data_IF_715881530384
#
_entry.id   IF_715881530384
#
_cell.length_a   1.000
_cell.length_b   1.000
_cell.length_c   1.000
_cell.angle_alpha   90.00
_cell.angle_beta   90.00
_cell.angle_gamma   90.00
#
_symmetry.space_group_name_H-M   'P 1'
#
loop_
_entity.id
_entity.type
_entity.pdbx_description
1 polymer ?
#
# COMPACT_ATOMS: atom_id res chain seq x y z
N UNK A 1 17.14 30.95 -23.81
CA UNK A 1 16.30 29.90 -23.10
C UNK A 1 16.17 28.29 -22.65
N UNK A 2 16.46 27.78 -22.04
CA UNK A 2 16.75 26.49 -22.15
C UNK A 2 15.37 25.74 -21.56
N UNK A 3 15.03 24.38 -22.05
CA UNK A 3 14.08 23.62 -21.50
C UNK A 3 13.34 23.75 -20.14
N UNK A 4 14.60 23.53 -19.06
CA UNK A 4 14.96 23.95 -17.47
C UNK A 4 14.20 24.91 -17.40
N UNK A 5 14.20 26.02 -17.96
CA UNK A 5 13.80 27.41 -17.54
C UNK A 5 12.08 27.54 -17.92
N UNK A 6 11.35 26.82 -18.52
CA UNK A 6 10.24 26.55 -18.82
C UNK A 6 9.77 25.95 -17.94
N UNK A 7 10.34 25.12 -17.35
CA UNK A 7 9.75 23.93 -16.61
C UNK A 7 10.09 24.43 -14.90
N UNK A 8 11.45 25.10 -14.66
CA UNK A 8 11.88 25.12 -13.15
C UNK A 8 10.92 26.32 -12.57
N UNK A 9 10.38 26.27 -11.62
CA UNK A 9 10.03 27.63 -10.75
C UNK A 9 10.79 28.45 -10.70
N UNK A 10 9.76 29.58 -10.83
CA UNK A 10 10.91 31.28 -10.78
C UNK A 10 11.46 31.85 -9.56
N UNK A 11 11.20 31.24 -8.33
CA UNK A 11 12.13 31.23 -7.34
C UNK A 11 11.55 30.44 -6.39
N UNK A 12 12.72 30.04 -5.28
CA UNK A 12 12.57 29.50 -3.91
C UNK A 12 12.68 30.97 -2.98
N UNK A 13 11.68 30.76 -1.70
CA UNK A 13 12.03 31.75 -0.65
C UNK A 13 12.10 30.88 0.53
N UNK A 14 12.57 30.53 1.43
CA UNK A 14 12.60 29.53 2.81
C UNK A 14 12.90 30.66 4.10
N UNK A 15 12.20 32.05 3.85
CA UNK A 15 12.08 32.53 5.18
C UNK A 15 11.22 32.91 5.92
N UNK A 16 10.41 31.78 6.07
CA UNK A 16 9.13 31.90 7.22
C UNK A 16 9.42 30.43 8.24
N UNK A 17 9.24 30.41 9.25
CA UNK A 17 9.64 29.15 9.71
C UNK A 17 9.41 28.13 9.44
N UNK A 18 8.26 28.23 9.16
CA UNK A 18 8.12 26.21 8.86
C UNK A 18 6.95 25.80 7.42
N UNK A 19 6.81 27.09 6.52
CA UNK A 19 6.40 27.12 4.84
C UNK A 19 7.79 27.80 4.24
N UNK A 20 7.40 27.72 2.98
CA UNK A 20 8.07 27.80 2.12
C UNK A 20 7.37 28.44 0.46
N UNK A 21 7.79 29.32 -0.19
CA UNK A 21 7.42 29.61 -1.71
C UNK A 21 8.00 29.11 -2.80
N UNK A 22 7.52 28.83 -3.49
CA UNK A 22 7.90 28.01 -5.00
C UNK A 22 7.35 28.72 -6.50
N UNK A 23 7.94 30.03 -6.31
CA UNK A 23 6.70 30.59 -7.54
C UNK A 23 5.64 30.51 -6.90
N UNK A 24 4.18 30.85 -7.41
CA UNK A 24 3.29 30.92 -6.80
C UNK A 24 2.32 30.29 -5.93
N UNK A 25 3.34 28.98 -5.61
CA UNK A 25 3.02 27.71 -4.86
C UNK A 25 3.68 28.02 -3.44
N UNK A 26 2.90 27.96 -2.56
CA UNK A 26 3.30 27.63 -1.17
C UNK A 26 3.21 26.20 -0.53
N UNK A 27 4.24 26.05 -0.10
CA UNK A 27 4.85 24.68 0.53
C UNK A 27 4.67 24.56 2.09
N UNK A 28 4.68 23.31 2.59
CA UNK A 28 5.17 22.57 3.89
C UNK A 28 5.97 21.38 4.12
N UNK A 29 7.00 21.20 4.43
CA UNK A 29 7.19 20.01 5.08
C UNK A 29 7.03 19.48 6.17
N UNK A 30 6.50 18.49 6.53
CA UNK A 30 6.19 17.69 7.78
C UNK A 30 6.88 16.42 7.89
N UNK A 31 6.84 15.85 9.47
CA UNK A 31 7.62 15.06 9.06
C UNK A 31 6.62 13.79 10.38
N UNK A 32 6.35 12.98 10.07
CA UNK A 32 6.01 11.31 10.57
C UNK A 32 6.35 10.95 12.19
N UNK A 33 6.03 11.51 12.82
CA UNK A 33 5.87 10.70 14.45
C UNK A 33 5.25 10.08 14.73
N UNK A 34 5.92 9.30 14.95
CA UNK A 34 4.78 7.60 14.88
C UNK A 34 5.15 6.92 16.69
N UNK A 35 4.04 7.32 17.34
CA UNK A 35 4.03 6.67 18.73
C UNK A 35 3.30 5.70 18.99
N UNK A 36 2.46 5.22 17.87
CA UNK A 36 2.08 3.89 18.06
C UNK A 36 3.06 2.76 18.28
N UNK A 37 2.82 2.08 19.32
CA UNK A 37 3.84 0.53 18.98
C UNK A 37 3.95 -0.31 18.01
N UNK A 38 2.57 -0.50 17.59
CA UNK A 38 2.18 -1.07 16.50
C UNK A 38 1.84 -0.32 15.10
N UNK A 39 1.71 -0.38 13.61
CA UNK A 39 1.07 0.49 12.89
C UNK A 39 0.68 -0.93 12.15
N UNK A 40 -0.35 0.04 10.87
CA UNK A 40 -1.25 -0.61 10.02
C UNK A 40 -0.95 -0.09 8.48
N UNK A 41 -1.03 -1.41 7.86
CA UNK A 41 -0.95 -0.98 6.03
C UNK A 41 -1.38 0.05 5.55
N UNK A 42 -2.67 0.00 6.75
CA UNK A 42 -4.10 0.81 5.92
C UNK A 42 -3.70 2.26 6.18
N UNK A 43 -2.77 2.72 6.91
CA UNK A 43 -2.38 4.18 6.98
C UNK A 43 -2.02 5.34 5.88
N UNK A 44 -1.11 3.74 4.84
CA UNK A 44 -0.36 5.05 4.33
C UNK A 44 -1.54 5.15 2.70
N UNK A 45 -2.44 3.74 3.06
CA UNK A 45 -3.53 3.85 1.60
C UNK A 45 -4.29 5.16 2.05
N UNK A 46 -4.60 5.14 3.51
CA UNK A 46 -5.27 6.89 3.48
C UNK A 46 -4.57 8.24 2.93
N UNK A 47 -3.53 8.17 3.15
CA UNK A 47 -2.58 9.51 2.83
C UNK A 47 -2.61 9.53 1.44
N UNK A 48 -2.94 8.66 0.48
CA UNK A 48 -2.73 8.27 -0.34
C UNK A 48 -4.02 9.02 -1.16
N UNK A 49 -4.78 8.39 -1.00
CA UNK A 49 -6.35 8.91 -0.86
C UNK A 49 -6.48 10.07 -0.75
N UNK A 50 -6.22 11.18 0.04
CA UNK A 50 -6.31 12.18 0.09
C UNK A 50 -6.17 13.19 -1.45
N UNK A 51 -7.63 13.95 -1.58
CA UNK A 51 -7.44 14.92 -3.24
C UNK A 51 -6.95 16.19 -2.54
N UNK A 52 -5.69 16.14 -2.08
CA UNK A 52 -5.04 17.08 -1.72
C UNK A 52 -3.91 16.88 -3.00
N UNK A 53 -2.62 18.09 -3.05
CA UNK A 53 -1.31 18.26 -3.30
C UNK A 53 -0.73 17.75 -2.59
N UNK A 54 -0.18 16.45 -2.18
CA UNK A 54 0.63 15.76 -1.46
C UNK A 54 1.63 14.94 -1.79
N UNK A 55 3.19 14.65 -1.56
CA UNK A 55 3.44 13.96 -2.01
C UNK A 55 4.43 12.91 -0.40
N UNK A 56 4.44 12.30 -0.26
CA UNK A 56 4.85 10.62 1.01
C UNK A 56 6.28 10.28 0.05
N UNK A 57 7.13 10.84 0.92
CA UNK A 57 8.67 10.49 0.58
C UNK A 57 8.91 9.40 1.80
N UNK A 58 9.31 8.32 2.12
CA UNK A 58 9.87 6.95 2.89
C UNK A 58 11.74 7.10 2.64
N UNK A 59 12.11 7.47 3.56
CA UNK A 59 13.89 7.23 3.46
C UNK A 59 14.10 6.14 4.14
N UNK A 60 14.41 4.91 3.61
CA UNK A 60 14.87 3.85 5.00
C UNK A 60 16.41 3.20 4.39
N UNK A 61 16.45 3.40 5.81
CA UNK A 61 18.14 2.93 5.82
C UNK A 61 18.27 1.71 6.62
N UNK A 62 19.32 1.07 5.90
CA UNK A 62 19.34 -0.27 6.61
C UNK A 62 20.66 -0.32 7.36
N UNK A 63 20.39 -0.89 8.68
CA UNK A 63 21.74 -0.70 9.76
C UNK A 63 22.44 -2.40 9.83
N UNK A 64 23.40 -1.84 10.35
CA UNK A 64 24.50 -3.35 9.99
C UNK A 64 23.53 -4.12 11.28
N UNK A 65 23.65 -5.24 11.42
CA UNK A 65 22.82 -5.90 12.87
C UNK A 65 23.72 -6.14 14.21
N UNK A 66 25.08 -5.93 13.63
CA UNK A 66 25.39 -6.01 14.90
C UNK A 66 25.95 -4.54 15.22
N UNK A 67 25.67 -3.16 14.64
CA UNK A 67 25.99 -1.86 15.41
C UNK A 67 24.26 -1.88 15.84
N UNK A 68 23.65 -2.52 15.08
CA UNK A 68 21.98 -2.55 15.60
C UNK A 68 21.68 -2.75 17.02
N UNK A 69 21.77 -4.44 17.02
CA UNK A 69 22.29 -5.03 18.73
C UNK A 69 23.15 -3.81 19.22
N UNK A 70 24.17 -3.67 19.10
CA UNK A 70 24.96 -2.81 20.14
C UNK A 70 24.57 -1.82 20.40
N UNK A 71 23.48 -0.61 19.52
CA UNK A 71 23.01 0.60 20.09
C UNK A 71 21.57 0.38 20.69
N UNK A 72 21.05 -0.91 20.54
CA UNK A 72 20.02 -0.90 21.05
C UNK A 72 20.49 -1.55 22.92
N UNK A 73 21.25 -2.46 23.17
CA UNK A 73 21.85 -2.80 24.30
C UNK A 73 22.17 -1.50 24.92
N UNK A 74 22.87 -0.53 24.22
CA UNK A 74 23.55 0.68 24.94
C UNK A 74 22.28 1.57 25.68
N UNK A 75 21.40 1.42 24.70
CA UNK A 75 19.69 2.18 24.81
C UNK A 75 19.67 1.83 26.15
N UNK A 76 19.20 -0.06 25.96
CA UNK A 76 18.62 -0.85 27.53
C UNK A 76 19.38 -0.51 28.57
N UNK A 77 20.78 -0.12 28.51
CA UNK A 77 21.53 -0.18 29.66
C UNK A 77 21.34 1.29 30.00
N UNK A 78 21.40 2.25 29.33
CA UNK A 78 20.99 4.22 29.77
C UNK A 78 19.57 3.93 30.92
N UNK A 79 18.64 3.58 30.10
CA UNK A 79 17.47 3.28 30.36
C UNK A 79 17.88 2.84 31.91
N UNK A 80 17.80 1.73 32.35
CA UNK A 80 17.80 0.93 33.09
C UNK A 80 18.49 1.68 34.03
N UNK A 81 19.91 2.17 33.98
CA UNK A 81 20.59 3.62 34.48
C UNK A 81 19.61 4.55 35.49
N UNK A 82 18.49 4.89 34.31
CA UNK A 82 17.87 6.27 34.48
C UNK A 82 17.11 5.37 35.83
N UNK A 83 16.18 4.53 35.39
CA UNK A 83 15.30 3.46 36.50
C UNK A 83 16.12 3.67 37.52
N UNK A 84 17.39 3.36 38.05
CA UNK A 84 17.92 3.03 38.98
C UNK A 84 18.39 4.58 39.50
N UNK A 85 18.93 5.51 38.89
CA UNK A 85 18.59 6.90 39.19
C UNK A 85 17.47 7.63 40.12
N UNK A 86 16.29 7.53 39.21
CA UNK A 86 14.72 7.30 40.00
C UNK A 86 14.33 7.31 41.05
N UNK A 87 14.72 5.62 41.02
CA UNK A 87 14.97 4.62 42.47
C UNK A 87 15.41 5.42 43.33
N UNK A 88 16.53 5.75 43.21
CA UNK A 88 17.16 6.33 44.79
C UNK A 88 16.90 7.69 44.91
N UNK A 89 16.56 8.34 43.54
CA UNK A 89 16.06 9.72 44.28
C UNK A 89 14.45 9.70 44.95
N UNK A 90 13.59 8.91 44.56
CA UNK A 90 12.41 8.51 45.20
C UNK A 90 12.93 7.77 46.73
N UNK A 91 13.70 7.05 46.90
CA UNK A 91 14.17 6.54 48.25
C UNK A 91 14.77 7.68 49.33
N UNK A 92 15.64 8.67 48.60
CA UNK A 92 15.77 9.25 49.44
C UNK A 92 14.81 11.09 50.21
N UNK A 93 13.42 10.66 48.95
CA UNK A 93 12.16 11.48 48.96
C UNK A 93 11.58 11.01 49.88
N UNK A 94 11.96 9.77 50.54
CA UNK A 94 10.69 9.23 51.56
C UNK A 94 9.81 8.24 50.77
N UNK A 95 9.69 8.00 49.80
CA UNK A 95 8.73 7.38 48.91
C UNK A 95 9.11 6.21 48.37
N UNK A 96 8.10 4.95 48.22
CA UNK A 96 8.59 3.78 47.93
C UNK A 96 8.93 3.26 46.60
N UNK A 97 9.92 2.31 46.69
CA UNK A 97 10.69 2.40 45.29
C UNK A 97 10.12 1.91 43.75
N UNK A 98 8.91 1.68 44.25
CA UNK A 98 8.42 1.36 43.03
C UNK A 98 7.51 2.42 42.34
N UNK A 99 7.63 3.41 42.76
CA UNK A 99 7.39 5.05 42.26
C UNK A 99 8.29 5.70 41.22
N UNK A 100 8.07 4.19 39.78
CA UNK A 100 9.19 4.89 38.71
C UNK A 100 8.07 5.26 37.40
N UNK A 101 9.11 6.59 36.73
CA UNK A 101 7.68 7.16 36.09
C UNK A 101 7.38 6.30 34.46
N UNK A 102 6.04 5.89 34.73
CA UNK A 102 5.12 5.02 33.69
C UNK A 102 6.03 5.09 32.59
N UNK A 103 6.64 6.18 31.51
CA UNK A 103 7.20 5.95 30.30
C UNK A 103 8.63 5.36 30.59
N UNK A 104 9.39 5.88 31.62
CA UNK A 104 10.58 4.72 31.82
C UNK A 104 10.51 3.13 31.89
N UNK A 105 9.20 2.95 32.09
CA UNK A 105 8.94 1.58 32.03
C UNK A 105 8.50 0.79 31.30
N UNK A 106 7.50 1.72 30.29
CA UNK A 106 7.06 1.76 28.73
C UNK A 106 8.98 1.56 28.13
N UNK A 107 9.12 2.84 27.92
CA UNK A 107 10.40 3.17 26.61
C UNK A 107 11.39 1.86 26.94
N UNK A 108 11.18 1.00 28.27
CA UNK A 108 12.45 0.11 28.92
C UNK A 108 11.45 -1.19 28.26
N UNK A 109 10.79 -1.39 28.39
CA UNK A 109 9.76 -3.08 27.89
C UNK A 109 10.11 -2.81 26.34
N UNK A 110 9.66 -1.68 25.75
CA UNK A 110 10.08 -1.63 24.36
C UNK A 110 10.95 -1.78 23.85
N UNK A 111 12.37 -1.11 24.36
CA UNK A 111 14.01 -1.60 24.14
C UNK A 111 14.28 -2.84 24.22
N UNK A 112 13.62 -3.40 25.25
CA UNK A 112 13.88 -4.94 25.70
C UNK A 112 13.58 -5.74 24.47
N UNK A 113 12.29 -5.34 23.97
CA UNK A 113 11.54 -6.14 23.15
C UNK A 113 11.65 -6.26 21.90
N UNK A 114 12.76 -4.97 21.31
CA UNK A 114 13.19 -4.94 20.49
C UNK A 114 14.89 -5.38 19.99
N UNK A 115 15.36 -5.65 21.40
CA UNK A 115 16.86 -6.36 21.00
C UNK A 115 16.12 -8.00 20.89
N UNK A 116 15.14 -8.40 21.68
CA UNK A 116 14.98 -9.50 21.13
C UNK A 116 14.49 -10.39 20.20
N UNK A 117 14.04 -9.08 19.64
CA UNK A 117 13.42 -9.49 18.03
C UNK A 117 14.42 -9.60 17.12
N UNK A 118 15.83 -8.35 17.61
CA UNK A 118 17.04 -8.64 16.40
C UNK A 118 17.58 -9.63 16.67
N UNK A 119 17.49 -10.21 17.90
CA UNK A 119 18.54 -11.46 18.31
C UNK A 119 17.98 -12.79 17.76
N UNK A 120 16.80 -12.70 18.39
CA UNK A 120 15.71 -14.47 18.03
C UNK A 120 15.34 -14.65 17.06
N UNK A 121 14.64 -13.32 16.25
CA UNK A 121 13.47 -13.50 15.07
C UNK A 121 13.47 -12.92 13.71
N UNK A 122 15.12 -13.01 13.70
CA UNK A 122 15.16 -12.95 12.10
C UNK A 122 15.43 -11.12 11.71
N UNK A 123 14.85 -10.28 12.84
CA UNK A 123 14.53 -9.05 12.11
C UNK A 123 15.70 -8.41 11.95
N UNK A 124 15.51 -7.45 11.51
CA UNK A 124 16.73 -6.54 11.15
C UNK A 124 16.13 -5.02 11.53
N UNK A 125 17.33 -3.75 11.67
CA UNK A 125 16.74 -2.29 12.06
C UNK A 125 17.25 -1.08 10.90
N UNK A 126 15.89 -0.85 10.63
CA UNK A 126 15.85 0.18 9.84
C UNK A 126 16.38 1.80 10.80
N UNK A 127 16.67 2.46 10.00
CA UNK A 127 16.17 3.83 10.30
C UNK A 127 15.47 4.33 8.94
N UNK A 128 13.91 5.08 9.80
CA UNK A 128 13.01 5.68 8.64
C UNK A 128 12.90 6.87 9.35
N UNK A 129 12.30 7.73 7.81
CA UNK A 129 12.08 9.06 8.03
C UNK A 129 10.48 9.16 6.72
N UNK A 130 9.93 9.36 7.65
CA UNK A 130 8.18 9.71 6.37
C UNK A 130 8.65 11.57 6.30
N UNK A 131 8.61 11.89 5.53
CA UNK A 131 8.18 12.87 4.63
C UNK A 131 7.12 13.42 3.99
N UNK A 132 6.34 14.67 4.61
CA UNK A 132 4.73 14.99 3.72
C UNK A 132 5.08 16.26 3.30
N UNK A 133 5.30 16.71 2.06
CA UNK A 133 4.89 17.58 1.54
C UNK A 133 3.87 18.02 1.38
N UNK A 134 3.56 19.15 1.50
CA UNK A 134 1.97 19.25 1.50
C UNK A 134 2.06 20.60 0.65
N UNK A 135 1.58 21.15 -0.87
CA UNK A 135 1.53 22.24 -1.41
C UNK A 135 0.11 22.91 -1.89
N UNK A 136 -0.01 24.12 -1.93
CA UNK A 136 -1.10 25.19 -1.95
C UNK A 136 -1.31 26.48 -2.85
N UNK A 137 -1.85 27.11 -3.26
CA UNK A 137 -1.86 28.06 -4.07
C UNK A 137 -2.08 29.12 -2.85
N UNK A 138 -2.37 28.93 -2.12
CA UNK A 138 -3.07 29.87 -0.72
C UNK A 138 -2.32 29.64 0.58
N UNK A 139 -2.04 29.93 1.53
CA UNK A 139 -1.78 29.59 3.08
C UNK A 139 -2.51 28.88 3.51
N UNK A 140 -3.94 29.36 3.63
CA UNK A 140 -5.08 28.74 4.14
C UNK A 140 -5.68 27.61 3.78
N UNK A 141 -6.02 27.27 2.27
CA UNK A 141 -5.57 26.18 1.52
C UNK A 141 -4.47 24.67 1.56
N UNK A 142 -3.10 25.30 2.25
CA UNK A 142 -2.33 24.95 2.50
C UNK A 142 -2.63 24.41 3.95
N UNK A 143 -2.86 24.67 5.50
CA UNK A 143 -2.93 24.87 6.37
C UNK A 143 -4.15 23.75 6.53
N UNK A 144 -5.08 24.07 5.63
CA UNK A 144 -6.04 22.97 5.66
C UNK A 144 -6.10 21.82 5.17
N UNK A 145 -5.09 21.52 4.02
CA UNK A 145 -4.33 20.09 3.52
C UNK A 145 -3.95 19.78 4.63
N UNK A 146 -2.78 20.34 5.18
CA UNK A 146 -2.13 19.86 6.62
C UNK A 146 -2.91 19.51 7.55
N UNK A 147 -3.61 20.03 7.70
CA UNK A 147 -4.80 19.72 8.99
C UNK A 147 -5.42 18.49 8.85
N UNK A 148 -6.01 18.27 7.79
CA UNK A 148 -6.49 16.78 6.82
C UNK A 148 -5.65 15.54 6.81
N UNK A 149 -4.47 15.83 6.51
CA UNK A 149 -3.42 15.02 6.28
C UNK A 149 -2.89 14.55 8.29
N UNK A 150 -2.77 15.71 8.63
CA UNK A 150 -2.64 15.68 10.63
C UNK A 150 -3.61 14.68 11.14
N UNK A 151 -4.75 14.72 10.47
CA UNK A 151 -5.95 13.98 10.94
C UNK A 151 -5.69 12.67 10.59
N UNK A 152 -5.59 12.20 9.36
CA UNK A 152 -5.29 10.80 9.35
C UNK A 152 -3.87 10.16 10.33
N UNK A 153 -2.81 11.00 10.42
CA UNK A 153 -1.88 10.37 11.48
C UNK A 153 -2.34 10.43 12.92
N UNK A 154 -3.35 11.16 13.45
CA UNK A 154 -4.06 11.15 14.38
C UNK A 154 -4.81 9.76 14.94
N UNK A 155 -5.23 9.33 13.49
CA UNK A 155 -6.25 8.39 13.62
C UNK A 155 -5.38 7.10 13.79
N UNK A 156 -4.30 6.71 13.71
CA UNK A 156 -3.02 5.64 13.25
C UNK A 156 -2.27 6.00 14.61
N UNK A 157 -2.25 7.03 15.90
CA UNK A 157 -1.77 7.40 16.82
C UNK A 157 -0.38 7.53 16.35
N UNK A 158 -0.11 8.48 15.52
CA UNK A 158 0.59 9.45 15.08
C UNK A 158 0.86 10.57 14.91
N UNK A 159 1.59 11.51 14.97
CA UNK A 159 1.56 13.00 14.65
C UNK A 159 2.38 13.86 13.64
N UNK A 160 1.19 14.00 12.54
CA UNK A 160 2.51 15.09 11.89
C UNK A 160 3.04 16.53 12.22
N UNK A 161 4.31 16.47 12.19
CA UNK A 161 4.38 17.95 12.51
C UNK A 161 5.21 18.30 11.32
N UNK A 162 5.81 19.89 11.37
CA UNK A 162 6.51 20.36 10.42
C UNK A 162 7.45 20.91 11.11
N UNK A 163 8.66 20.80 9.93
CA UNK A 163 9.99 21.36 9.86
C UNK A 163 9.51 22.59 10.40
N UNK A 164 10.52 23.03 11.71
CA UNK A 164 10.50 24.28 11.78
C UNK A 164 12.38 24.84 11.38
N UNK A 165 11.95 25.56 10.87
CA UNK A 165 13.63 26.17 9.92
C UNK A 165 14.39 25.32 8.95
N UNK A 166 13.96 24.10 8.74
CA UNK A 166 14.39 22.97 7.94
C UNK A 166 13.57 22.86 6.67
N UNK A 167 13.04 23.72 6.03
CA UNK A 167 11.68 23.63 4.98
C UNK A 167 12.25 23.36 3.84
N UNK A 168 13.98 24.15 3.58
CA UNK A 168 15.02 23.70 2.51
C UNK A 168 15.17 22.36 2.46
N UNK A 169 15.60 21.46 3.43
CA UNK A 169 16.55 20.45 4.12
C UNK A 169 15.23 19.64 3.47
N UNK A 170 14.08 19.96 4.22
CA UNK A 170 12.47 19.28 3.67
C UNK A 170 12.70 18.93 2.69
N UNK A 171 12.50 20.30 1.98
CA UNK A 171 12.23 19.74 0.42
C UNK A 171 13.05 19.29 -0.63
N UNK A 172 14.57 19.42 0.05
CA UNK A 172 15.73 18.81 -0.95
C UNK A 172 15.24 16.69 -0.46
N UNK A 173 14.89 16.91 0.70
CA UNK A 173 14.79 15.26 1.27
C UNK A 173 13.02 14.81 0.37
N UNK A 174 12.39 15.70 0.16
CA UNK A 174 11.06 15.23 -0.41
C UNK A 174 10.90 14.81 -1.65
N UNK A 175 12.04 15.40 -2.43
CA UNK A 175 11.93 15.09 -3.60
C UNK A 175 12.48 14.22 -4.11
N UNK A 176 12.82 13.17 -5.71
CA UNK A 176 13.24 11.71 -5.31
C UNK A 176 15.19 11.88 -5.68
N UNK A 177 15.53 12.57 -4.86
CA UNK A 177 16.95 13.10 -5.32
C UNK A 177 17.95 11.85 -4.63
N UNK A 178 17.49 10.52 -3.75
CA UNK A 178 18.04 9.67 -2.83
C UNK A 178 18.59 10.32 -1.97
N UNK A 179 18.44 11.14 -1.75
CA UNK A 179 19.15 11.95 -0.34
C UNK A 179 18.10 12.59 1.04
N UNK A 180 18.30 12.06 2.17
CA UNK A 180 17.95 12.47 3.27
C UNK A 180 18.71 13.89 4.07
N UNK A 181 18.45 14.98 4.27
CA UNK A 181 19.33 16.16 4.91
C UNK A 181 18.42 16.17 6.14
N UNK A 182 17.16 15.27 6.60
CA UNK A 182 16.34 15.80 7.95
C UNK A 182 17.28 14.31 8.80
N UNK A 183 17.98 15.24 10.15
CA UNK A 183 18.10 14.42 10.94
C UNK A 183 17.51 13.23 11.76
N UNK A 184 16.11 13.67 11.83
CA UNK A 184 14.86 12.53 12.57
C UNK A 184 14.73 11.33 11.29
N UNK A 185 14.94 10.13 12.65
CA UNK A 185 14.86 8.81 12.43
C UNK A 185 14.44 7.93 13.41
N UNK A 186 13.45 7.29 12.79
CA UNK A 186 13.13 6.26 13.69
C UNK A 186 13.12 4.85 13.42
N UNK A 187 13.77 4.46 14.64
CA UNK A 187 13.88 3.00 14.18
C UNK A 187 12.96 2.01 14.57
N UNK A 188 13.00 1.48 13.67
CA UNK A 188 11.93 -0.02 13.11
C UNK A 188 12.48 -1.27 12.88
N UNK A 189 11.94 -2.30 13.04
CA UNK A 189 12.03 -3.33 12.62
C UNK A 189 11.37 -4.19 11.51
N UNK A 190 12.15 -5.12 10.71
CA UNK A 190 11.66 -5.50 8.91
C UNK A 190 10.13 -5.48 9.17
N UNK A 191 9.44 -5.95 9.60
CA UNK A 191 7.94 -6.46 10.11
C UNK A 191 7.40 -4.74 9.96
N UNK A 192 8.35 -3.90 10.75
CA UNK A 192 7.48 -2.56 10.98
C UNK A 192 7.61 -1.36 9.91
N UNK A 193 8.49 -2.12 9.72
CA UNK A 193 8.85 -1.20 8.22
C UNK A 193 8.25 -1.45 6.79
N UNK A 194 8.06 -3.07 6.86
CA UNK A 194 7.44 -3.28 5.75
C UNK A 194 5.64 -2.76 5.49
N UNK A 195 5.13 -2.80 6.78
CA UNK A 195 3.80 -1.86 6.35
C UNK A 195 3.82 -0.63 5.40
N UNK A 196 5.28 0.10 5.93
CA UNK A 196 4.91 1.19 4.87
C UNK A 196 5.40 1.10 3.07
N UNK A 197 5.00 -0.42 2.72
CA UNK A 197 4.68 -0.97 1.26
C UNK A 197 3.39 -0.55 0.94
N UNK A 198 2.56 0.61 -0.16
CA UNK A 198 1.50 0.63 -0.41
C UNK A 198 1.04 -0.50 -1.20
N UNK A 199 0.40 -1.41 -0.52
CA UNK A 199 0.20 -2.70 -1.25
C UNK A 199 -1.86 -2.25 -1.63
N UNK A 200 -1.86 -0.95 -1.86
CA UNK A 200 -3.01 -0.32 -2.25
C UNK A 200 -3.49 -0.81 -3.34
N UNK A 201 -3.13 -0.54 -4.48
CA UNK A 201 -3.58 -1.47 -5.61
C UNK A 201 -2.93 -1.63 -6.72
N UNK A 202 -3.29 -3.43 -6.93
CA UNK A 202 -2.44 -3.70 -8.05
C UNK A 202 -3.88 -3.80 -9.18
N UNK A 203 -3.78 -2.60 -10.07
CA UNK A 203 -4.30 -2.37 -11.23
C UNK A 203 -4.45 -3.28 -12.12
N UNK A 204 -5.54 -3.72 -12.59
CA UNK A 204 -5.35 -4.86 -13.58
C UNK A 204 -5.99 -4.45 -14.96
N UNK A 205 -5.67 -3.68 -16.06
CA UNK A 205 -6.35 -2.76 -17.05
C UNK A 205 -5.32 -3.75 -18.22
N UNK A 206 -6.07 -4.26 -18.85
CA UNK A 206 -5.66 -4.69 -20.43
C UNK A 206 -6.59 -4.07 -21.22
N UNK A 207 -5.49 -3.58 -22.66
CA UNK A 207 -6.60 -3.15 -23.56
C UNK A 207 -6.49 -3.79 -24.38
N UNK A 208 -7.78 -4.35 -25.43
CA UNK A 208 -8.10 -4.69 -26.66
C UNK A 208 -9.00 -5.69 -26.63
N UNK A 209 -9.16 -7.05 -26.22
CA UNK A 209 -10.33 -7.80 -26.11
C UNK A 209 -10.45 -8.38 -24.88
N UNK A 210 -10.32 -7.52 -23.98
CA UNK A 210 -10.66 -7.55 -22.63
C UNK A 210 -11.80 -7.68 -22.17
N UNK A 211 -12.21 -8.41 -20.96
CA UNK A 211 -13.22 -8.69 -20.54
C UNK A 211 -13.43 -7.96 -19.33
N UNK A 212 -14.72 -7.52 -18.94
CA UNK A 212 -14.83 -6.98 -17.81
C UNK A 212 -14.97 -7.77 -16.79
N UNK A 213 -14.58 -7.84 -15.71
CA UNK A 213 -14.59 -8.25 -14.34
C UNK A 213 -15.31 -8.23 -13.31
N UNK A 214 -15.12 -6.47 -13.00
CA UNK A 214 -15.72 -6.25 -11.60
C UNK A 214 -14.97 -4.37 -11.74
N UNK A 215 -15.03 -4.05 -10.41
CA UNK A 215 -14.10 -2.96 -9.56
C UNK A 215 -13.41 -3.22 -8.39
N UNK A 216 -12.40 -2.63 -8.74
CA UNK A 216 -11.16 -3.00 -7.65
C UNK A 216 -12.27 -2.52 -6.72
N UNK A 217 -11.63 -2.96 -5.69
CA UNK A 217 -12.58 -2.79 -4.27
C UNK A 217 -12.27 -1.46 -3.64
N UNK A 218 -11.09 -1.29 -3.93
CA UNK A 218 -10.01 0.02 -2.79
C UNK A 218 -10.09 1.53 -3.88
N UNK A 219 -10.13 1.35 -5.24
CA UNK A 219 -9.76 2.19 -6.01
C UNK A 219 -10.59 2.87 -6.66
N UNK A 220 -11.76 1.71 -7.22
CA UNK A 220 -13.08 1.74 -7.71
C UNK A 220 -12.50 1.74 -9.56
N UNK A 221 -11.61 1.43 -9.20
CA UNK A 221 -11.42 1.28 -10.99
C UNK A 221 -11.73 0.18 -11.66
N UNK A 222 -11.96 -0.03 -13.40
CA UNK A 222 -12.63 -1.11 -13.54
C UNK A 222 -11.53 -2.44 -14.15
N UNK A 223 -12.13 -3.41 -13.53
CA UNK A 223 -10.64 -4.88 -13.84
C UNK A 223 -10.70 -4.83 -14.98
N UNK A 224 -10.19 -5.12 -15.93
CA UNK A 224 -9.94 -5.54 -17.36
C UNK A 224 -9.05 -6.82 -17.58
N UNK A 225 -9.25 -7.60 -17.72
CA UNK A 225 -8.30 -8.63 -18.24
C UNK A 225 -8.66 -9.32 -19.93
N UNK A 226 -7.76 -9.48 -20.64
CA UNK A 226 -7.35 -10.04 -21.88
C UNK A 226 -6.65 -11.46 -21.33
N UNK A 227 -7.81 -12.64 -21.12
CA UNK A 227 -7.03 -14.09 -20.12
C UNK A 227 -6.42 -14.84 -21.51
N UNK A 228 -6.35 -14.32 -22.78
CA UNK A 228 -5.71 -15.23 -23.67
C UNK A 228 -3.76 -14.54 -23.50
N UNK A 229 -3.85 -13.19 -23.14
CA UNK A 229 -2.36 -12.67 -22.93
C UNK A 229 -1.91 -12.96 -21.44
N UNK A 230 -2.64 -13.56 -20.73
CA UNK A 230 -1.86 -14.80 -19.51
C UNK A 230 -1.40 -15.83 -19.64
N UNK A 231 0.01 -15.64 -18.83
CA UNK A 231 0.76 -16.65 -19.18
C UNK A 231 0.01 -18.26 -18.97
N UNK A 232 -1.52 -18.51 -18.18
CA UNK A 232 -1.81 -19.21 -17.99
C UNK A 232 -3.64 -18.53 -17.83
N UNK A 233 -4.51 -19.02 -19.28
CA UNK A 233 -5.37 -18.44 -19.39
C UNK A 233 -6.62 -19.47 -18.40
N UNK A 234 -6.76 -20.29 -17.40
CA UNK A 234 -7.49 -20.76 -17.04
C UNK A 234 -8.16 -20.24 -15.79
N UNK A 235 -9.21 -20.54 -15.82
CA UNK A 235 -9.87 -20.11 -14.56
C UNK A 235 -10.60 -20.74 -13.60
N UNK A 236 -10.99 -20.48 -12.61
CA UNK A 236 -12.02 -21.44 -11.65
C UNK A 236 -12.94 -20.58 -10.49
N UNK A 237 -14.48 -20.78 -10.42
CA UNK A 237 -15.36 -19.75 -10.37
C UNK A 237 -15.48 -20.64 -8.93
N UNK A 238 -15.11 -20.33 -7.88
CA UNK A 238 -16.01 -20.93 -6.75
C UNK A 238 -16.99 -20.63 -5.63
N UNK A 239 -18.00 -20.95 -5.12
CA UNK A 239 -18.84 -20.50 -4.05
C UNK A 239 -20.05 -21.56 -3.37
N UNK A 240 -20.55 -21.07 -2.61
CA UNK A 240 -22.20 -21.79 -1.92
C UNK A 240 -22.28 -21.95 -3.26
N UNK A 241 -23.64 -22.80 -2.81
CA UNK A 241 -25.03 -22.74 -3.62
C UNK A 241 -25.74 -21.24 -2.89
N UNK A 242 -26.02 -21.09 -4.36
CA UNK A 242 -26.98 -19.54 -4.11
C UNK A 242 -26.20 -18.50 -4.22
N UNK A 243 -24.85 -18.11 -4.35
CA UNK A 243 -23.68 -17.37 -4.52
C UNK A 243 -23.79 -16.53 -5.81
N UNK A 244 -24.01 -17.48 -7.03
CA UNK A 244 -24.54 -16.37 -8.00
C UNK A 244 -23.31 -17.14 -8.84
N UNK A 245 -22.58 -18.02 -8.87
CA UNK A 245 -21.67 -18.94 -9.51
C UNK A 245 -22.18 -18.62 -11.03
N UNK A 246 -23.56 -19.71 -11.19
CA UNK A 246 -23.96 -20.09 -12.94
C UNK A 246 -24.00 -18.19 -13.30
N UNK A 247 -24.38 -17.33 -12.20
CA UNK A 247 -24.79 -16.09 -13.13
C UNK A 247 -23.63 -15.24 -13.64
N UNK A 248 -22.25 -15.43 -12.56
CA UNK A 248 -21.02 -14.97 -13.20
C UNK A 248 -20.57 -15.52 -14.40
N UNK A 249 -20.80 -17.24 -14.45
CA UNK A 249 -20.55 -17.78 -16.13
C UNK A 249 -21.37 -17.35 -17.03
N UNK A 250 -22.34 -16.95 -16.95
CA UNK A 250 -23.22 -17.11 -17.62
C UNK A 250 -22.95 -15.47 -18.22
N UNK A 251 -22.26 -14.45 -17.54
CA UNK A 251 -21.83 -12.93 -17.52
C UNK A 251 -20.58 -12.67 -18.30
N UNK A 252 -19.99 -14.28 -18.01
CA UNK A 252 -18.37 -14.14 -18.58
C UNK A 252 -18.55 -14.58 -19.89
N UNK A 253 -18.98 -15.33 -20.36
CA UNK A 253 -20.05 -16.20 -21.62
C UNK A 253 -20.27 -15.31 -22.51
N UNK A 254 -21.03 -14.35 -22.00
CA UNK A 254 -22.23 -13.83 -22.59
C UNK A 254 -21.17 -12.33 -23.63
N UNK A 255 -20.33 -12.08 -22.01
CA UNK A 255 -19.20 -10.73 -22.77
C UNK A 255 -18.10 -11.33 -23.59
N UNK A 256 -17.85 -12.75 -23.41
CA UNK A 256 -16.81 -13.08 -24.48
C UNK A 256 -17.11 -13.67 -25.75
N UNK A 257 -18.37 -13.54 -26.14
CA UNK A 257 -19.52 -13.26 -27.38
C UNK A 257 -19.33 -12.00 -27.64
N UNK A 258 -19.41 -11.29 -27.24
CA UNK A 258 -19.96 -9.83 -27.65
C UNK A 258 -18.29 -9.14 -28.04
N UNK A 259 -17.56 -9.91 -27.37
CA UNK A 259 -16.26 -9.21 -27.66
C UNK A 259 -15.09 -9.25 -27.73
N UNK A 260 -15.04 -10.90 -27.82
CA UNK A 260 -14.43 -11.64 -29.00
C UNK A 260 -14.68 -12.19 -30.44
N UNK A 261 -14.03 -13.09 -30.70
CA UNK A 261 -14.28 -13.90 -32.14
C UNK A 261 -14.34 -15.38 -31.96
N UNK A 262 -14.37 -15.45 -30.24
CA UNK A 262 -13.60 -16.41 -30.25
C UNK A 262 -14.80 -18.16 -30.14
N UNK A 263 -14.64 -19.06 -30.57
CA UNK A 263 -15.49 -20.35 -30.35
C UNK A 263 -15.84 -20.59 -28.61
N UNK A 264 -17.37 -20.41 -28.42
CA UNK A 264 -17.39 -20.87 -27.00
C UNK A 264 -18.05 -22.58 -26.68
N UNK A 265 -17.34 -23.11 -25.80
CA UNK A 265 -17.21 -24.89 -25.96
C UNK A 265 -18.21 -24.95 -24.62
N UNK A 266 -19.13 -24.96 -24.13
CA UNK A 266 -20.14 -25.20 -22.89
C UNK A 266 -20.56 -26.40 -22.66
N UNK A 267 -19.42 -27.48 -21.44
CA UNK A 267 -19.67 -28.71 -21.06
C UNK A 267 -20.74 -28.63 -20.11
N UNK A 268 -22.39 -28.81 -20.01
CA UNK A 268 -23.29 -28.49 -19.20
C UNK A 268 -23.98 -29.91 -18.41
N UNK A 269 -23.35 -30.63 -17.82
CA UNK A 269 -23.97 -31.80 -17.04
C UNK A 269 -25.68 -31.18 -16.64
N UNK A 270 -25.60 -29.83 -15.64
CA UNK A 270 -26.86 -29.58 -15.58
C UNK A 270 -28.04 -29.28 -16.35
N UNK A 271 -27.67 -29.19 -17.59
CA UNK A 271 -28.52 -28.46 -18.30
C UNK A 271 -29.33 -26.68 -18.10
N UNK A 272 -28.18 -26.41 -18.01
CA UNK A 272 -28.27 -24.75 -16.64
C UNK A 272 -28.75 -23.65 -18.14
N UNK A 273 -27.39 -23.80 -19.06
CA UNK A 273 -27.18 -23.40 -19.72
C UNK A 273 -27.40 -22.94 -21.38
N UNK A 274 -28.55 -24.26 -21.48
CA UNK A 274 -29.52 -23.95 -22.73
C UNK A 274 -30.12 -22.98 -23.06
N UNK A 275 -30.81 -21.93 -22.48
CA UNK A 275 -31.53 -20.91 -22.52
C UNK A 275 -30.59 -20.15 -23.01
N UNK A 276 -29.32 -19.91 -22.29
CA UNK A 276 -28.40 -18.76 -23.13
C UNK A 276 -27.75 -18.68 -24.60
N UNK A 277 -27.19 -20.49 -24.81
CA UNK A 277 -27.06 -20.92 -26.04
C UNK A 277 -27.98 -20.38 -27.04
N UNK A 278 -29.05 -20.84 -26.67
CA UNK A 278 -30.23 -20.79 -27.57
C UNK A 278 -30.59 -19.21 -27.99
N UNK A 279 -30.29 -18.48 -27.13
CA UNK A 279 -30.72 -16.67 -27.42
C UNK A 279 -29.60 -16.55 -27.96
N UNK A 280 -28.25 -17.16 -28.20
CA UNK A 280 -27.22 -16.52 -28.56
C UNK A 280 -27.32 -16.98 -29.99
N UNK A 281 -28.31 -18.04 -30.72
CA UNK A 281 -27.80 -18.43 -31.68
C UNK A 281 -27.11 -19.90 -31.77
N UNK A 282 -26.80 -20.30 -31.09
CA UNK A 282 -25.69 -21.60 -30.63
C UNK A 282 -26.19 -22.74 -30.85
N UNK A 283 -25.15 -23.88 -31.03
CA UNK A 283 -26.06 -25.15 -31.30
C UNK A 283 -26.22 -25.79 -30.17
N UNK A 284 -26.60 -26.76 -29.54
CA UNK A 284 -26.69 -27.39 -28.38
C UNK A 284 -26.98 -28.80 -28.54
N UNK A 285 -25.65 -29.72 -28.66
CA UNK A 285 -25.52 -31.63 -28.27
C UNK A 285 -25.86 -32.12 -27.54
N UNK A 286 -27.30 -32.52 -27.09
CA UNK A 286 -27.61 -33.31 -26.20
C UNK A 286 -26.94 -34.77 -26.23
N UNK A 287 -26.06 -35.31 -25.23
CA UNK A 287 -25.62 -36.42 -24.94
C UNK A 287 -26.55 -37.12 -23.67
N UNK A 288 -26.95 -37.74 -24.21
CA UNK A 288 -27.97 -39.42 -23.20
C UNK A 288 -27.93 -40.47 -23.87
N UNK A 289 -28.12 -41.34 -23.62
CA UNK A 289 -28.46 -43.48 -23.64
C UNK A 289 -29.49 -43.05 -24.90
N UNK A 290 -30.08 -42.04 -24.58
CA UNK A 290 -31.63 -41.80 -25.46
C UNK A 290 -31.82 -40.82 -26.56
N UNK A 291 -30.42 -39.81 -26.75
CA UNK A 291 -30.07 -39.04 -27.79
C UNK A 291 -30.26 -39.52 -28.97
N UNK A 292 -30.85 -38.71 -30.15
CA UNK A 292 -30.46 -38.48 -31.75
C UNK A 292 -29.69 -38.11 -31.95
N UNK A 293 -28.96 -37.23 -31.19
CA UNK A 293 -27.59 -36.48 -31.22
C UNK A 293 -26.15 -38.03 -31.13
N UNK A 294 -25.52 -37.68 -31.53
CA UNK A 294 -24.30 -38.46 -31.57
C UNK A 294 -23.04 -37.72 -31.85
N UNK A 295 -22.13 -38.12 -31.49
CA UNK A 295 -20.69 -38.05 -31.80
C UNK A 295 -19.77 -38.61 -32.03
N UNK A 296 -19.71 -38.48 -33.70
CA UNK A 296 -18.78 -39.75 -33.73
C UNK A 296 -17.03 -39.21 -33.93
N UNK A 297 -16.82 -39.83 -32.62
CA UNK A 297 -14.94 -39.59 -32.69
C UNK A 297 -13.86 -39.74 -33.95
N UNK A 298 -14.18 -40.80 -34.71
CA UNK A 298 -13.76 -41.01 -35.86
C UNK A 298 -13.84 -40.46 -37.19
N UNK A 299 -14.83 -39.17 -36.85
CA UNK A 299 -14.91 -38.05 -38.07
C UNK A 299 -14.21 -37.25 -38.87
N UNK A 300 -13.37 -37.55 -39.75
CA UNK A 300 -12.50 -36.76 -40.22
C UNK A 300 -12.99 -35.60 -41.02
N UNK A 301 -12.60 -34.08 -40.54
CA UNK A 301 -12.65 -32.33 -40.77
C UNK A 301 -11.60 -32.65 -41.90
N UNK A 302 -12.12 -32.95 -43.09
CA UNK A 302 -11.51 -32.88 -44.63
C UNK A 302 -10.77 -31.43 -45.03
N UNK A 303 -11.40 -30.48 -43.76
CA UNK A 303 -11.14 -28.74 -44.34
C UNK A 303 -9.47 -28.45 -43.30
N UNK A 304 -9.41 -29.35 -42.17
CA UNK A 304 -8.10 -29.69 -41.44
C UNK A 304 -7.14 -30.73 -41.97
N UNK A 305 -6.83 -30.89 -43.20
CA UNK A 305 -5.97 -31.39 -44.31
C UNK A 305 -4.62 -30.43 -44.61
N UNK A 306 -3.71 -31.09 -43.76
CA UNK A 306 -2.09 -30.27 -44.15
C UNK A 306 -1.89 -30.57 -45.35
N UNK A 307 -1.86 -30.09 -46.32
CA UNK A 307 -1.38 -30.36 -47.91
C UNK A 307 -0.05 -30.65 -47.37
#
# INVERSE_FOLDING_TARGET
>A
LNTKDYVAPTSFVFKDRNTFRMGNTIGAVSYLQILAPELTDKMLAEFLDIDKNLIVNLHVQSVDQMKAIKLVKSKVTDINRMKIEEQKKAVRAGYDMDIIPSDLNTYGGEAKRLLEDLQSRNERMFLVTALFLNTAKTKQALDNAIFQTAGIAQKYNCVLKRLDYQQEEGLMSSVPLGVNHIPIKRALTTTSTAIFVPFTTQELFMAGESLYYGLNALSNNMIMVDRKKLKNPNGLILGTPGSGKSFAAKREITNAFFVTKDDIIIGDPEGEYYPLVHALGGQVVHISPTSKDYINPMDINMDYSDD
#
